data_IF_794932366562
#
_entry.id   IF_794932366562
#
_cell.length_a   1.000
_cell.length_b   1.000
_cell.length_c   1.000
_cell.angle_alpha   90.00
_cell.angle_beta   90.00
_cell.angle_gamma   90.00
#
_symmetry.space_group_name_H-M   'P 1'
#
loop_
_entity.id
_entity.type
_entity.pdbx_description
1 polymer ?
#
# COMPACT_ATOMS: atom_id res chain seq x y z
N UNK A 1 12.37 -81.85 -23.38
CA UNK A 1 12.91 -80.57 -22.40
C UNK A 1 13.95 -81.21 -21.24
N UNK A 2 15.30 -81.67 -21.38
CA UNK A 2 15.60 -82.40 -20.33
C UNK A 2 17.36 -82.02 -20.53
N UNK A 3 18.03 -81.81 -21.37
CA UNK A 3 19.47 -81.25 -21.53
C UNK A 3 19.83 -80.24 -21.93
N UNK A 4 18.99 -79.43 -22.30
CA UNK A 4 18.95 -77.40 -22.19
C UNK A 4 19.05 -77.20 -20.46
N UNK A 5 18.10 -77.62 -19.66
CA UNK A 5 18.80 -77.23 -18.21
C UNK A 5 19.99 -77.24 -17.44
N UNK A 6 20.21 -78.60 -17.80
CA UNK A 6 21.48 -79.00 -17.75
C UNK A 6 23.09 -77.93 -17.93
N UNK A 7 22.92 -77.97 -19.33
CA UNK A 7 23.58 -76.60 -19.85
C UNK A 7 24.02 -75.51 -19.04
N UNK A 8 22.45 -75.06 -18.30
CA UNK A 8 22.33 -73.44 -18.02
C UNK A 8 23.11 -73.81 -16.61
N UNK A 9 22.57 -74.97 -16.03
CA UNK A 9 23.33 -74.82 -14.13
C UNK A 9 24.90 -75.30 -14.50
N UNK A 10 25.43 -76.21 -15.42
CA UNK A 10 27.11 -76.08 -15.57
C UNK A 10 27.50 -74.75 -15.90
N UNK A 11 26.84 -73.73 -16.22
CA UNK A 11 27.46 -72.58 -16.82
C UNK A 11 27.32 -71.86 -15.81
N UNK A 12 26.20 -71.58 -14.83
CA UNK A 12 25.72 -71.01 -13.62
C UNK A 12 26.83 -71.20 -12.38
N UNK A 13 27.21 -73.02 -12.61
CA UNK A 13 28.84 -73.41 -11.31
C UNK A 13 29.73 -73.02 -11.84
N UNK A 14 30.01 -72.97 -13.25
CA UNK A 14 31.05 -72.30 -13.54
C UNK A 14 31.38 -70.79 -13.27
N UNK A 15 30.66 -69.81 -13.21
CA UNK A 15 30.42 -68.77 -13.24
C UNK A 15 30.34 -68.48 -11.81
N UNK A 16 30.24 -69.22 -10.63
CA UNK A 16 29.97 -68.89 -9.23
C UNK A 16 31.16 -69.35 -9.05
N UNK A 17 32.33 -70.54 -9.86
CA UNK A 17 33.48 -70.77 -9.02
C UNK A 17 34.77 -69.51 -9.62
N UNK A 18 34.29 -69.13 -10.34
CA UNK A 18 35.53 -67.89 -11.07
C UNK A 18 34.98 -66.74 -10.24
N UNK A 19 33.69 -66.53 -9.54
CA UNK A 19 33.28 -65.15 -9.37
C UNK A 19 34.49 -65.34 -7.39
N UNK A 20 34.21 -67.13 -6.73
CA UNK A 20 35.13 -66.93 -5.62
C UNK A 20 36.91 -67.34 -5.92
N UNK A 21 36.67 -67.89 -6.86
CA UNK A 21 38.51 -67.77 -7.93
C UNK A 21 38.85 -65.87 -7.75
N UNK A 22 38.22 -65.21 -7.76
CA UNK A 22 38.85 -64.09 -7.90
C UNK A 22 38.87 -63.19 -6.78
N UNK A 23 37.77 -63.55 -5.89
CA UNK A 23 37.63 -62.88 -4.35
C UNK A 23 38.96 -63.69 -3.25
N UNK A 24 39.17 -64.69 -3.83
CA UNK A 24 40.47 -65.89 -3.35
C UNK A 24 41.64 -64.79 -3.50
N UNK A 25 42.12 -64.60 -4.84
CA UNK A 25 43.07 -63.86 -5.15
C UNK A 25 42.95 -62.21 -4.98
N UNK A 26 42.11 -61.92 -4.72
CA UNK A 26 42.03 -60.17 -4.65
C UNK A 26 42.30 -60.40 -2.90
N UNK A 27 42.47 -61.29 -2.03
CA UNK A 27 42.79 -61.32 -0.69
C UNK A 27 44.03 -61.87 -0.59
N UNK A 28 44.66 -62.12 -1.37
CA UNK A 28 46.15 -63.47 -1.02
C UNK A 28 47.18 -62.41 -1.61
N UNK A 29 46.58 -61.45 -2.65
CA UNK A 29 47.91 -60.39 -3.45
C UNK A 29 47.76 -59.45 -2.44
N UNK A 30 47.71 -58.90 -1.53
CA UNK A 30 48.45 -57.69 -0.45
C UNK A 30 48.99 -58.48 0.69
N UNK A 31 50.42 -58.52 0.46
CA UNK A 31 51.36 -58.55 2.23
C UNK A 31 52.57 -58.20 1.23
N UNK A 32 53.30 -57.70 2.08
CA UNK A 32 55.00 -57.50 1.56
C UNK A 32 55.30 -55.78 0.80
N UNK A 33 55.43 -54.98 2.07
CA UNK A 33 56.93 -54.95 2.41
C UNK A 33 57.05 -54.14 3.74
N UNK A 34 58.13 -53.84 4.67
CA UNK A 34 58.68 -53.44 5.63
C UNK A 34 59.48 -52.79 5.09
N UNK A 35 59.36 -52.00 5.18
CA UNK A 35 60.35 -50.68 4.98
C UNK A 35 59.92 -49.77 5.95
N UNK A 36 61.31 -49.90 6.67
CA UNK A 36 61.53 -49.00 7.66
C UNK A 36 62.08 -47.36 7.47
N UNK A 37 61.53 -46.47 6.86
CA UNK A 37 62.08 -45.00 7.09
C UNK A 37 61.00 -44.19 7.35
N UNK A 38 61.56 -43.16 8.36
CA UNK A 38 61.01 -42.10 9.45
C UNK A 38 60.11 -41.53 8.61
N UNK A 39 58.82 -41.50 8.75
CA UNK A 39 57.81 -40.27 8.86
C UNK A 39 57.18 -40.03 9.52
N UNK A 40 57.16 -38.28 9.79
CA UNK A 40 56.98 -37.36 10.87
C UNK A 40 55.45 -38.08 11.94
N UNK A 41 55.13 -37.89 12.01
CA UNK A 41 54.35 -37.90 13.83
C UNK A 41 53.40 -36.76 12.79
N UNK A 42 51.96 -37.20 12.44
CA UNK A 42 51.00 -36.83 11.73
C UNK A 42 50.32 -35.82 13.12
N UNK A 43 50.12 -35.05 12.99
CA UNK A 43 49.87 -33.75 14.48
C UNK A 43 48.43 -34.47 14.97
N UNK A 44 48.30 -34.49 16.11
CA UNK A 44 47.05 -34.73 16.88
C UNK A 44 46.63 -33.41 16.38
N UNK A 45 45.44 -33.25 15.20
CA UNK A 45 44.88 -31.61 15.63
C UNK A 45 44.41 -31.04 16.65
N UNK A 46 44.64 -30.76 17.67
CA UNK A 46 43.52 -30.34 18.84
C UNK A 46 42.48 -30.30 18.24
N UNK A 47 41.48 -30.27 18.90
CA UNK A 47 40.27 -30.32 17.91
C UNK A 47 39.56 -29.18 19.83
N UNK A 48 39.21 -27.73 19.17
CA UNK A 48 38.19 -26.92 19.92
C UNK A 48 36.81 -26.97 19.94
N UNK A 49 36.16 -26.74 20.66
CA UNK A 49 34.73 -26.77 20.57
C UNK A 49 33.92 -24.77 20.22
N UNK A 50 33.24 -25.31 19.26
CA UNK A 50 33.02 -23.40 19.01
C UNK A 50 31.08 -23.82 19.17
N UNK A 51 30.62 -23.18 19.74
CA UNK A 51 29.25 -22.70 19.64
C UNK A 51 27.70 -22.72 18.39
N UNK A 52 27.18 -23.59 18.10
CA UNK A 52 26.23 -23.60 16.96
C UNK A 52 24.68 -23.22 17.05
N UNK A 53 24.38 -23.28 16.50
CA UNK A 53 22.58 -23.77 17.29
C UNK A 53 22.39 -24.81 16.92
N UNK A 54 21.51 -25.44 17.55
CA UNK A 54 20.92 -27.01 18.12
C UNK A 54 19.42 -26.68 17.11
N UNK A 55 18.68 -26.11 17.43
CA UNK A 55 17.59 -25.67 16.89
C UNK A 55 17.51 -24.05 16.15
N UNK A 56 16.55 -23.88 14.77
CA UNK A 56 16.42 -22.52 13.90
C UNK A 56 16.12 -21.71 14.86
N UNK A 57 16.76 -20.65 15.16
CA UNK A 57 16.30 -19.57 16.19
C UNK A 57 15.72 -18.33 15.39
N UNK A 58 14.75 -18.09 15.80
CA UNK A 58 13.89 -16.81 14.93
C UNK A 58 14.66 -15.46 15.81
N UNK A 59 15.17 -14.56 14.44
CA UNK A 59 14.96 -13.57 15.38
C UNK A 59 14.41 -12.68 16.33
N UNK A 60 14.82 -11.85 16.93
CA UNK A 60 14.38 -11.39 18.63
C UNK A 60 14.25 -12.15 19.20
N UNK A 61 14.26 -13.76 19.29
CA UNK A 61 14.12 -14.63 20.34
C UNK A 61 15.49 -14.00 21.32
N UNK A 62 14.94 -14.86 22.76
CA UNK A 62 16.33 -14.97 23.78
C UNK A 62 16.56 -16.10 23.17
N UNK A 63 18.25 -16.08 23.21
CA UNK A 63 18.71 -17.73 22.90
C UNK A 63 18.79 -17.87 24.32
N UNK A 64 18.59 -19.73 24.51
CA UNK A 64 17.88 -20.32 25.37
C UNK A 64 19.27 -21.59 25.84
N UNK A 65 19.81 -21.93 26.59
CA UNK A 65 20.62 -23.22 26.44
C UNK A 65 20.37 -24.49 25.58
N UNK A 66 18.57 -24.65 25.34
CA UNK A 66 18.01 -25.47 24.40
C UNK A 66 18.29 -25.21 23.50
N UNK A 67 18.86 -23.94 23.05
CA UNK A 67 18.66 -23.67 21.33
C UNK A 67 20.78 -23.99 20.80
N UNK A 68 21.16 -24.48 21.77
CA UNK A 68 22.58 -24.40 21.41
C UNK A 68 23.28 -25.88 21.62
N UNK A 69 24.62 -25.84 20.70
CA UNK A 69 25.42 -26.95 20.54
C UNK A 69 26.46 -26.55 20.44
N UNK A 70 27.49 -27.58 21.21
CA UNK A 70 28.87 -27.50 20.75
C UNK A 70 29.52 -28.35 20.10
N UNK A 71 29.65 -27.69 18.54
CA UNK A 71 30.29 -28.60 17.43
C UNK A 71 31.93 -28.83 17.68
N UNK A 72 32.43 -29.81 17.98
CA UNK A 72 34.10 -29.86 17.69
C UNK A 72 34.64 -29.36 16.13
N UNK A 73 35.56 -28.73 16.08
CA UNK A 73 36.24 -27.75 15.39
C UNK A 73 37.58 -27.77 15.18
N UNK A 74 38.35 -27.77 14.35
CA UNK A 74 40.30 -27.60 14.70
C UNK A 74 40.47 -26.58 14.81
N UNK A 75 41.55 -26.38 16.07
CA UNK A 75 41.64 -25.17 16.65
C UNK A 75 42.13 -24.14 16.00
N UNK A 76 43.48 -24.59 14.99
CA UNK A 76 44.11 -24.21 14.25
C UNK A 76 43.09 -23.00 12.81
N UNK A 77 41.97 -23.62 12.94
CA UNK A 77 40.20 -22.91 11.89
C UNK A 77 39.41 -21.96 13.26
N UNK A 78 40.07 -21.67 14.39
CA UNK A 78 38.99 -20.89 15.24
C UNK A 78 39.45 -19.61 15.22
N UNK A 79 38.64 -18.94 14.49
CA UNK A 79 39.14 -17.36 14.46
C UNK A 79 38.31 -16.47 15.93
N UNK A 80 38.79 -15.65 16.07
CA UNK A 80 38.24 -14.43 16.65
C UNK A 80 36.54 -14.07 16.79
N UNK A 81 36.48 -14.54 15.44
CA UNK A 81 34.67 -13.97 14.99
C UNK A 81 33.83 -15.74 15.94
N UNK A 82 34.62 -16.61 16.30
CA UNK A 82 33.79 -17.81 16.86
C UNK A 82 33.80 -17.98 18.25
N UNK A 83 32.26 -17.77 18.71
CA UNK A 83 32.59 -18.34 20.29
C UNK A 83 32.63 -19.45 20.90
N UNK A 84 33.46 -19.40 21.74
CA UNK A 84 33.70 -21.02 22.07
C UNK A 84 33.21 -21.17 23.61
N UNK A 85 32.49 -20.19 24.04
CA UNK A 85 31.42 -20.20 25.36
C UNK A 85 30.27 -20.16 25.54
N UNK A 86 29.56 -21.12 25.58
CA UNK A 86 28.12 -20.81 25.66
C UNK A 86 27.53 -19.89 26.85
N UNK A 87 27.89 -19.47 27.52
CA UNK A 87 27.58 -18.44 28.69
C UNK A 87 27.35 -16.82 28.26
N UNK A 88 28.20 -16.46 26.77
CA UNK A 88 28.41 -15.25 26.28
C UNK A 88 27.03 -15.35 25.56
N UNK A 89 26.68 -16.31 25.09
CA UNK A 89 25.49 -16.61 24.12
C UNK A 89 23.82 -16.36 24.55
N UNK A 90 24.18 -17.57 26.30
CA UNK A 90 22.65 -17.46 26.77
C UNK A 90 22.54 -16.24 27.51
N UNK A 91 21.01 -15.76 27.42
CA UNK A 91 20.33 -14.73 27.28
C UNK A 91 20.26 -13.81 26.55
N UNK A 92 21.06 -13.95 25.54
CA UNK A 92 21.03 -12.83 24.04
C UNK A 92 20.53 -12.83 23.69
N UNK A 93 19.87 -11.79 22.46
CA UNK A 93 18.86 -11.68 21.89
C UNK A 93 19.35 -11.79 19.88
N UNK A 94 18.52 -12.54 19.12
CA UNK A 94 19.50 -12.94 18.04
C UNK A 94 18.87 -12.09 17.13
N UNK A 95 19.78 -11.18 16.41
CA UNK A 95 19.47 -9.94 15.53
C UNK A 95 19.48 -10.53 14.35
N UNK A 96 19.19 -11.98 13.93
CA UNK A 96 18.53 -12.17 12.31
C UNK A 96 18.61 -13.51 12.57
N UNK A 97 17.72 -14.01 11.27
CA UNK A 97 17.39 -15.62 11.80
C UNK A 97 18.46 -16.72 11.59
N UNK A 98 18.76 -17.24 12.33
CA UNK A 98 19.84 -18.56 12.74
C UNK A 98 19.24 -19.48 12.24
N UNK A 99 19.82 -20.46 11.74
CA UNK A 99 19.11 -21.94 11.08
C UNK A 99 19.65 -22.76 11.90
N UNK A 100 19.60 -23.95 11.74
CA UNK A 100 20.27 -25.55 12.68
C UNK A 100 21.26 -25.35 12.01
N UNK A 101 22.56 -25.57 12.57
CA UNK A 101 23.47 -25.93 12.77
C UNK A 101 24.69 -24.89 11.87
N UNK A 102 24.23 -23.71 12.23
CA UNK A 102 24.83 -22.28 12.28
C UNK A 102 25.78 -22.05 13.45
N UNK A 103 27.27 -22.14 12.98
CA UNK A 103 27.76 -21.15 14.20
C UNK A 103 27.42 -20.21 14.21
N UNK A 104 27.32 -19.68 15.86
CA UNK A 104 26.80 -18.62 16.27
C UNK A 104 28.05 -17.68 16.55
N UNK A 105 27.78 -16.21 15.96
CA UNK A 105 29.19 -15.03 15.88
C UNK A 105 28.74 -13.98 16.71
N UNK A 106 29.46 -12.70 17.09
CA UNK A 106 29.12 -11.70 17.90
C UNK A 106 28.27 -10.99 17.13
N UNK A 107 28.31 -10.68 15.89
CA UNK A 107 27.55 -10.22 14.90
C UNK A 107 26.16 -10.76 14.99
N UNK A 108 25.79 -11.74 15.20
CA UNK A 108 24.35 -12.17 15.06
C UNK A 108 23.62 -12.43 16.64
N UNK A 109 24.32 -11.75 17.83
CA UNK A 109 23.16 -11.42 18.66
C UNK A 109 23.68 -10.21 19.22
N UNK A 110 22.67 -9.71 20.18
CA UNK A 110 22.58 -8.73 20.91
C UNK A 110 22.39 -8.36 22.25
N UNK A 111 23.12 -7.67 23.27
CA UNK A 111 22.00 -7.75 24.73
C UNK A 111 20.61 -6.30 24.59
N UNK A 112 20.72 -5.83 23.49
CA UNK A 112 19.41 -4.94 23.65
C UNK A 112 19.00 -4.88 22.68
N UNK A 113 17.53 -4.77 23.12
CA UNK A 113 16.25 -4.89 22.22
C UNK A 113 16.45 -4.32 21.13
N UNK A 114 16.89 -2.84 21.41
CA UNK A 114 17.17 -1.96 20.39
C UNK A 114 17.91 -2.16 19.03
N UNK A 115 18.77 -2.98 19.66
CA UNK A 115 20.21 -2.84 18.45
C UNK A 115 19.39 -4.16 17.63
N UNK A 116 18.32 -4.87 17.36
CA UNK A 116 17.68 -5.40 16.11
C UNK A 116 17.55 -4.71 14.83
N UNK A 117 18.66 -4.75 14.04
CA UNK A 117 18.49 -4.20 12.58
C UNK A 117 17.49 -3.90 12.28
N UNK A 118 16.20 -2.56 12.49
CA UNK A 118 15.03 -2.24 11.91
C UNK A 118 14.70 -3.21 10.95
N UNK A 119 14.11 -4.00 10.71
CA UNK A 119 13.14 -4.16 9.45
C UNK A 119 12.08 -3.63 8.90
N UNK A 120 12.28 -2.28 8.54
CA UNK A 120 11.54 -1.39 8.62
C UNK A 120 10.81 -2.52 7.01
N UNK A 121 9.67 -1.79 6.28
CA UNK A 121 9.03 -2.71 4.95
C UNK A 121 9.41 -1.78 3.62
N UNK A 122 10.12 -2.62 2.83
CA UNK A 122 10.59 -1.66 1.46
C UNK A 122 10.07 -0.02 1.40
N UNK A 123 8.47 -0.10 1.61
CA UNK A 123 8.16 0.83 1.43
C UNK A 123 8.40 1.64 2.15
N UNK A 124 8.35 2.01 3.52
CA UNK A 124 9.36 2.76 4.61
C UNK A 124 10.59 3.04 4.29
N UNK A 125 11.13 2.05 3.99
CA UNK A 125 12.82 2.63 3.77
C UNK A 125 12.79 3.67 2.30
N UNK A 126 11.91 3.58 1.60
CA UNK A 126 11.68 4.62 0.27
C UNK A 126 11.12 5.90 1.07
N UNK A 127 10.54 6.46 1.71
CA UNK A 127 9.90 7.23 3.06
C UNK A 127 11.61 8.50 3.08
N UNK A 128 11.71 9.41 3.27
CA UNK A 128 12.88 10.30 3.43
C UNK A 128 12.29 10.71 4.73
N UNK A 129 13.16 11.41 5.91
CA UNK A 129 12.78 11.69 6.98
C UNK A 129 12.16 12.90 6.86
N UNK A 130 11.06 13.01 7.63
CA UNK A 130 10.10 14.06 7.98
C UNK A 130 9.07 14.13 6.80
N UNK A 131 9.39 13.04 5.97
CA UNK A 131 7.95 12.56 4.94
C UNK A 131 7.18 11.65 5.50
N UNK A 132 5.56 10.98 5.33
CA UNK A 132 4.99 9.95 5.61
C UNK A 132 4.10 9.69 3.76
N UNK A 133 3.69 8.08 4.42
CA UNK A 133 3.30 7.56 2.88
C UNK A 133 1.92 7.63 3.05
N UNK A 134 1.01 8.09 2.69
CA UNK A 134 -0.45 7.97 2.43
C UNK A 134 -1.30 7.40 1.15
N UNK A 135 -1.93 6.99 1.17
CA UNK A 135 -2.70 5.79 0.19
C UNK A 135 -3.78 6.86 0.06
N UNK A 136 -4.02 7.06 -1.36
CA UNK A 136 -5.71 8.11 -2.22
C UNK A 136 -5.70 7.18 -3.24
N UNK A 137 -7.41 6.57 -2.80
CA UNK A 137 -8.05 6.19 -4.05
C UNK A 137 -8.28 6.79 -5.80
N UNK A 138 -7.55 6.18 -6.44
CA UNK A 138 -7.16 6.29 -7.96
C UNK A 138 -8.24 6.02 -9.00
N UNK A 139 -8.71 6.32 -10.20
CA UNK A 139 -9.42 5.60 -11.24
C UNK A 139 -9.01 6.23 -12.54
N UNK A 140 -9.01 5.70 -13.67
CA UNK A 140 -8.81 6.41 -14.63
C UNK A 140 -8.33 7.44 -15.12
N UNK A 141 -9.33 8.25 -14.72
CA UNK A 141 -9.15 9.87 -14.86
C UNK A 141 -8.28 10.52 -13.78
N UNK A 142 -8.82 10.28 -12.50
CA UNK A 142 -7.94 10.59 -11.67
C UNK A 142 -6.43 10.38 -11.50
N UNK A 143 -6.16 9.35 -11.94
CA UNK A 143 -5.00 8.90 -12.13
C UNK A 143 -4.00 9.33 -13.09
N UNK A 144 -4.49 10.18 -14.08
CA UNK A 144 -3.97 10.41 -15.26
C UNK A 144 -3.59 9.20 -16.38
N UNK A 145 -4.81 8.20 -16.59
CA UNK A 145 -4.93 6.99 -17.76
C UNK A 145 -3.83 5.79 -17.27
N UNK A 146 -3.85 5.66 -15.67
CA UNK A 146 -2.90 4.77 -15.31
C UNK A 146 -1.46 5.01 -15.49
N UNK A 147 -0.97 6.36 -15.81
CA UNK A 147 0.53 6.78 -16.58
C UNK A 147 1.34 6.53 -15.47
N UNK A 148 1.12 6.87 -14.06
CA UNK A 148 1.79 6.86 -13.06
C UNK A 148 2.60 5.77 -12.34
N UNK A 149 3.54 6.35 -12.21
CA UNK A 149 4.86 5.24 -11.58
C UNK A 149 5.79 6.14 -10.40
N UNK A 150 6.24 5.03 -10.11
CA UNK A 150 7.23 5.34 -8.35
C UNK A 150 8.13 6.15 -8.99
N UNK A 151 8.48 6.97 -8.29
CA UNK A 151 9.43 7.94 -8.60
C UNK A 151 8.98 9.33 -9.09
N UNK A 152 7.89 9.11 -9.50
CA UNK A 152 7.08 10.17 -10.53
C UNK A 152 6.36 11.30 -9.40
N UNK A 153 6.24 12.50 -9.56
CA UNK A 153 6.06 13.80 -8.98
C UNK A 153 4.22 14.19 -9.36
N UNK A 154 3.91 14.70 -8.57
CA UNK A 154 1.82 15.08 -8.84
C UNK A 154 1.72 16.46 -8.07
N UNK A 155 1.15 17.07 -8.77
CA UNK A 155 0.43 17.38 -8.13
C UNK A 155 -1.31 17.28 -7.54
N UNK A 156 -2.29 17.54 -6.29
CA UNK A 156 -3.22 16.69 -5.83
C UNK A 156 -3.71 18.15 -5.91
N UNK A 157 -4.88 18.02 -6.84
CA UNK A 157 -6.42 18.73 -7.05
C UNK A 157 -7.23 18.39 -6.20
N UNK A 158 -8.16 19.07 -5.58
CA UNK A 158 -9.18 19.27 -4.63
C UNK A 158 -10.30 19.83 -4.98
N UNK A 159 -11.71 19.56 -5.29
CA UNK A 159 -12.87 19.89 -5.62
C UNK A 159 -14.26 19.41 -4.61
N UNK A 160 -14.79 20.82 -4.03
CA UNK A 160 -16.43 20.13 -2.91
C UNK A 160 -16.87 21.50 -3.43
N UNK A 161 -17.99 21.21 -3.14
CA UNK A 161 -18.89 21.67 -2.40
C UNK A 161 -18.99 23.18 -1.63
N UNK A 162 -19.74 24.38 -1.53
CA UNK A 162 -19.57 25.07 -0.30
C UNK A 162 -21.31 25.34 -0.19
N UNK A 163 -21.78 25.72 0.78
CA UNK A 163 -23.17 26.06 1.17
C UNK A 163 -22.80 27.65 2.64
N UNK A 164 -23.60 28.47 2.26
CA UNK A 164 -23.81 29.41 3.06
C UNK A 164 -24.42 28.74 4.66
N UNK A 165 -23.83 28.59 5.60
CA UNK A 165 -23.93 28.18 7.21
C UNK A 165 -24.15 29.44 8.20
N UNK A 166 -25.26 28.92 8.92
CA UNK A 166 -25.18 29.90 9.87
C UNK A 166 -24.52 29.42 10.72
N UNK A 167 -23.26 30.65 11.60
CA UNK A 167 -22.27 30.20 12.40
C UNK A 167 -22.75 29.59 13.44
N UNK A 168 -24.12 29.51 13.80
CA UNK A 168 -23.91 29.63 15.30
C UNK A 168 -24.82 28.00 15.19
N UNK A 169 -25.85 28.16 14.16
CA UNK A 169 -27.16 26.94 14.14
C UNK A 169 -26.26 25.67 13.42
N UNK A 170 -24.91 26.00 12.45
CA UNK A 170 -24.48 25.10 11.33
C UNK A 170 -25.32 24.57 10.73
N UNK A 171 -26.58 25.59 10.52
CA UNK A 171 -27.55 25.12 9.32
C UNK A 171 -27.40 25.96 8.09
N UNK A 172 -27.95 25.32 6.75
CA UNK A 172 -27.97 25.85 5.74
C UNK A 172 -28.77 27.50 5.88
N UNK A 173 -28.07 28.08 5.60
CA UNK A 173 -29.15 29.48 4.82
C UNK A 173 -30.21 29.52 4.15
N UNK A 174 -31.14 29.78 4.07
CA UNK A 174 -32.42 30.75 5.31
C UNK A 174 -32.34 30.53 6.32
N UNK A 175 -32.58 30.68 7.55
CA UNK A 175 -32.76 30.35 8.68
C UNK A 175 -34.13 30.69 8.80
N UNK A 176 -34.95 29.91 9.94
CA UNK A 176 -36.33 30.08 9.93
C UNK A 176 -36.60 30.94 10.92
N UNK A 177 -37.53 32.36 11.20
CA UNK A 177 -38.12 33.02 12.20
C UNK A 177 -39.18 32.00 12.54
N UNK A 178 -39.53 32.71 14.32
CA UNK A 178 -40.59 32.62 14.64
C UNK A 178 -40.76 33.91 15.62
N UNK A 179 -42.05 33.99 15.45
CA UNK A 179 -42.00 35.53 16.34
C UNK A 179 -42.74 35.38 17.52
N UNK A 180 -42.17 35.78 18.21
CA UNK A 180 -42.57 36.32 19.75
C UNK A 180 -44.12 36.66 20.31
N UNK A 181 -45.41 36.66 20.27
CA UNK A 181 -46.54 36.94 20.36
C UNK A 181 -46.77 37.11 22.18
N UNK A 182 -46.82 38.50 22.47
CA UNK A 182 -47.51 38.43 23.77
C UNK A 182 -48.80 38.40 24.17
N UNK A 183 -49.28 37.25 25.39
CA UNK A 183 -50.81 36.64 25.33
C UNK A 183 -51.07 37.75 26.19
N UNK A 184 -52.16 38.96 25.20
CA UNK A 184 -53.03 40.40 25.74
C UNK A 184 -52.37 41.14 25.13
N UNK A 185 -53.89 42.15 24.95
CA UNK A 185 -53.91 43.73 24.67
C UNK A 185 -52.78 44.20 25.59
N UNK A 186 -52.44 45.44 25.45
CA UNK A 186 -52.03 46.23 26.30
C UNK A 186 -52.57 46.85 27.38
N UNK A 187 -53.16 46.50 28.54
CA UNK A 187 -53.85 46.82 29.55
C UNK A 187 -52.74 46.69 30.73
N UNK A 188 -51.92 47.88 31.41
CA UNK A 188 -51.02 47.93 31.89
C UNK A 188 -51.39 46.75 33.52
N UNK A 189 -49.86 46.27 33.66
CA UNK A 189 -49.84 46.01 34.87
C UNK A 189 -49.84 44.40 35.26
N UNK A 190 -49.35 43.76 34.38
CA UNK A 190 -49.01 42.03 34.32
C UNK A 190 -47.41 42.17 33.78
N UNK A 191 -46.73 41.12 34.19
CA UNK A 191 -45.42 40.13 33.91
C UNK A 191 -46.16 39.81 32.36
N UNK A 192 -45.18 39.98 31.02
CA UNK A 192 -45.47 39.73 29.70
C UNK A 192 -44.53 38.67 29.54
N UNK A 193 -45.51 37.60 29.64
CA UNK A 193 -44.88 36.19 29.69
C UNK A 193 -44.32 36.00 28.00
N UNK A 194 -43.50 36.31 27.32
CA UNK A 194 -43.17 35.70 25.95
C UNK A 194 -43.27 33.91 25.81
N UNK A 195 -44.33 34.06 25.28
CA UNK A 195 -44.50 32.17 24.66
C UNK A 195 -44.09 32.32 23.38
N UNK A 196 -43.09 31.40 22.67
CA UNK A 196 -42.81 30.78 22.02
C UNK A 196 -43.35 30.23 21.13
N UNK A 197 -44.64 30.25 20.65
CA UNK A 197 -45.20 29.25 19.68
C UNK A 197 -44.84 29.06 17.95
N UNK A 198 -44.28 27.69 18.00
CA UNK A 198 -44.00 26.84 16.83
C UNK A 198 -45.09 26.06 16.06
N UNK A 199 -46.31 26.66 16.00
CA UNK A 199 -46.95 26.31 16.04
C UNK A 199 -48.24 27.17 14.48
N UNK A 200 -47.81 28.24 14.20
CA UNK A 200 -47.95 29.04 13.40
C UNK A 200 -46.50 28.96 12.63
N UNK A 201 -47.01 28.72 11.53
CA UNK A 201 -45.65 28.38 10.07
C UNK A 201 -44.42 29.31 10.35
N UNK A 202 -43.86 28.17 10.92
CA UNK A 202 -42.00 28.86 10.70
C UNK A 202 -41.98 29.50 9.46
N UNK A 203 -41.33 30.74 8.95
CA UNK A 203 -40.86 31.52 7.15
C UNK A 203 -39.49 31.30 7.58
N UNK A 204 -38.90 31.08 6.16
CA UNK A 204 -37.79 31.75 6.26
C UNK A 204 -37.43 33.04 6.02
N UNK A 205 -36.37 33.18 6.58
CA UNK A 205 -36.17 34.45 6.96
C UNK A 205 -36.11 35.45 5.94
N UNK A 206 -36.69 36.02 5.31
CA UNK A 206 -36.43 36.63 3.78
C UNK A 206 -35.60 38.53 4.59
N UNK A 207 -35.66 39.06 3.53
CA UNK A 207 -34.65 40.82 3.05
C UNK A 207 -35.65 41.80 3.26
N UNK A 208 -35.71 42.92 3.59
CA UNK A 208 -36.25 44.20 2.74
C UNK A 208 -35.76 44.40 1.71
N UNK A 209 -35.79 44.85 0.43
CA UNK A 209 -35.67 45.02 -1.03
C UNK A 209 -36.26 46.34 -1.07
N UNK A 210 -35.84 47.35 -1.42
CA UNK A 210 -36.51 48.21 -2.23
C UNK A 210 -36.64 48.39 -3.85
N UNK A 211 -37.69 48.46 -4.36
CA UNK A 211 -38.01 48.13 -5.68
C UNK A 211 -37.38 49.62 -6.41
N UNK A 212 -36.77 49.79 -6.97
CA UNK A 212 -35.77 50.87 -8.14
C UNK A 212 -36.71 51.83 -8.60
N UNK A 213 -37.68 51.05 -9.32
CA UNK A 213 -38.54 52.38 -9.62
C UNK A 213 -39.72 53.23 -8.87
N UNK A 214 -40.29 52.63 -8.36
CA UNK A 214 -41.55 52.35 -8.02
C UNK A 214 -41.23 53.27 -6.09
N UNK A 215 -39.66 52.78 -5.42
CA UNK A 215 -39.25 53.37 -4.44
C UNK A 215 -40.19 52.35 -3.22
N UNK A 216 -40.66 51.15 -3.39
CA UNK A 216 -41.75 50.46 -2.46
C UNK A 216 -40.94 49.35 -1.83
N UNK A 217 -41.16 49.25 -0.65
CA UNK A 217 -40.63 48.39 0.45
C UNK A 217 -41.26 47.05 0.42
N UNK A 218 -40.51 46.00 -0.32
CA UNK A 218 -40.77 44.88 -0.59
C UNK A 218 -39.90 43.55 0.19
N UNK A 219 -40.95 42.84 0.90
CA UNK A 219 -40.66 41.47 1.73
C UNK A 219 -39.94 40.78 0.61
N UNK A 220 -38.79 40.03 0.77
CA UNK A 220 -39.11 39.20 -0.54
C UNK A 220 -38.41 38.19 0.36
N UNK A 221 -38.65 36.48 0.33
CA UNK A 221 -38.02 35.32 0.54
C UNK A 221 -37.67 34.92 -0.14
N UNK A 222 -36.73 33.77 0.04
CA UNK A 222 -35.74 32.78 -0.91
C UNK A 222 -36.62 32.06 -1.41
N UNK A 223 -36.42 31.19 -3.03
CA UNK A 223 -37.00 30.55 -3.47
C UNK A 223 -36.04 29.41 -3.83
N UNK A 224 -36.50 28.19 -3.33
CA UNK A 224 -36.03 27.01 -3.06
C UNK A 224 -34.64 26.44 -2.37
N UNK A 225 -33.82 25.66 -2.38
CA UNK A 225 -33.12 25.40 -1.98
C UNK A 225 -31.85 25.85 -1.93
N UNK A 226 -31.03 26.50 -1.15
CA UNK A 226 -29.49 26.98 -1.40
C UNK A 226 -28.80 26.31 -2.68
N UNK A 227 -28.18 26.83 -3.49
CA UNK A 227 -27.64 26.18 -4.29
C UNK A 227 -25.83 26.33 -4.03
N UNK A 228 -25.64 25.18 -3.87
CA UNK A 228 -24.03 24.70 -3.34
C UNK A 228 -22.89 25.35 -4.51
N UNK A 229 -21.97 26.21 -4.13
CA UNK A 229 -21.23 26.37 -4.75
C UNK A 229 -20.00 25.82 -4.82
N UNK A 230 -19.52 25.76 -6.37
CA UNK A 230 -18.15 24.80 -6.56
C UNK A 230 -16.98 25.73 -6.66
N UNK A 231 -15.66 24.94 -5.93
CA UNK A 231 -14.31 25.18 -5.64
C UNK A 231 -13.41 24.07 -5.89
N UNK A 232 -12.42 24.55 -6.96
CA UNK A 232 -11.23 23.81 -7.09
C UNK A 232 -10.19 24.06 -6.47
N UNK A 233 -9.10 23.78 -5.91
CA UNK A 233 -7.91 24.40 -5.57
C UNK A 233 -6.57 23.51 -6.18
N UNK A 234 -5.67 23.86 -6.25
CA UNK A 234 -4.21 22.86 -5.56
C UNK A 234 -4.50 22.52 -3.72
N UNK A 235 -4.11 21.17 -3.50
CA UNK A 235 -3.77 20.74 -2.32
C UNK A 235 -2.81 20.58 -1.97
N UNK A 236 -2.06 19.76 -2.49
CA UNK A 236 -0.70 19.49 -2.24
C UNK A 236 -0.04 19.90 -3.80
N UNK A 237 1.14 20.05 -3.47
CA UNK A 237 2.09 20.45 -4.70
C UNK A 237 3.42 20.01 -4.48
N UNK A 238 4.68 18.82 -5.57
CA UNK A 238 5.13 18.25 -5.79
C UNK A 238 5.34 17.18 -4.84
N UNK A 239 4.24 16.39 -4.65
CA UNK A 239 4.09 14.80 -3.78
C UNK A 239 4.84 13.75 -4.54
N UNK A 240 5.70 12.90 -4.19
CA UNK A 240 6.30 11.75 -4.58
C UNK A 240 5.44 10.88 -5.03
N UNK A 241 4.80 9.87 -6.18
CA UNK A 241 5.02 8.92 -6.04
C UNK A 241 5.34 7.75 -5.37
N UNK A 242 5.53 7.38 -4.25
CA UNK A 242 5.58 5.99 -3.87
C UNK A 242 5.66 4.51 -4.70
N UNK A 243 4.28 4.13 -4.59
CA UNK A 243 3.84 3.33 -5.54
C UNK A 243 2.42 3.41 -6.19
N UNK A 244 1.91 2.43 -7.02
CA UNK A 244 0.65 2.45 -8.03
C UNK A 244 -0.19 1.08 -7.62
N UNK A 245 -1.00 1.01 -6.94
CA UNK A 245 -2.01 -0.43 -6.84
C UNK A 245 -1.30 -0.83 -5.08
N UNK A 246 -1.12 -1.98 -4.85
CA UNK A 246 -1.22 -2.86 -3.33
C UNK A 246 0.43 -3.22 -3.42
N UNK A 247 0.77 -3.04 -2.04
CA UNK A 247 1.95 -3.63 -1.86
C UNK A 247 1.87 -5.02 -1.95
N UNK A 248 2.91 -5.42 -2.41
CA UNK A 248 3.09 -7.20 -2.13
C UNK A 248 3.00 -7.78 -0.71
N UNK A 249 2.07 -8.44 -0.09
CA UNK A 249 2.42 -8.70 1.56
C UNK A 249 3.31 -10.24 0.71
N UNK A 250 4.07 -10.63 1.91
CA UNK A 250 5.39 -11.02 2.05
C UNK A 250 4.63 -12.46 1.65
N UNK A 251 3.97 -13.02 1.90
CA UNK A 251 3.50 -14.22 1.62
C UNK A 251 2.99 -14.48 0.43
N UNK A 252 2.86 -13.37 -0.61
CA UNK A 252 2.73 -13.46 -2.28
C UNK A 252 3.63 -12.95 -2.47
N UNK A 253 5.11 -12.66 -2.23
CA UNK A 253 6.17 -12.37 -3.31
C UNK A 253 6.94 -13.34 -3.35
N UNK A 254 6.62 -14.65 -2.00
CA UNK A 254 7.60 -15.66 -1.72
C UNK A 254 6.30 -17.38 -2.63
N UNK A 255 5.24 -16.67 -3.11
CA UNK A 255 4.37 -17.72 -3.80
C UNK A 255 4.89 -17.22 -5.27
N UNK A 256 4.68 -16.12 -5.69
CA UNK A 256 5.43 -15.34 -7.14
C UNK A 256 6.93 -15.99 -7.28
N UNK A 257 7.77 -15.65 -6.40
CA UNK A 257 9.24 -16.49 -6.47
C UNK A 257 9.23 -17.98 -6.83
N UNK A 258 8.55 -18.74 -5.81
CA UNK A 258 8.15 -20.10 -6.10
C UNK A 258 7.30 -20.33 -8.06
N UNK A 259 6.72 -19.85 -8.22
CA UNK A 259 6.01 -20.13 -9.20
C UNK A 259 7.12 -19.88 -10.41
N UNK A 260 8.26 -18.94 -10.57
CA UNK A 260 9.17 -18.97 -11.59
C UNK A 260 10.09 -19.48 -11.98
N UNK A 261 10.70 -20.70 -11.06
CA UNK A 261 11.40 -22.17 -11.47
C UNK A 261 10.54 -23.24 -12.73
N UNK A 262 10.31 -22.57 -13.95
CA UNK A 262 10.13 -23.75 -14.77
C UNK A 262 9.57 -25.13 -14.57
N UNK A 263 7.85 -25.26 -14.58
CA UNK A 263 7.62 -26.29 -14.82
C UNK A 263 7.19 -26.51 -16.43
N UNK A 264 7.52 -27.85 -17.02
CA UNK A 264 6.83 -27.96 -19.06
C UNK A 264 5.27 -27.66 -18.79
N UNK A 265 5.14 -26.97 -19.38
CA UNK A 265 3.43 -26.72 -20.08
C UNK A 265 2.85 -28.04 -20.71
N UNK A 266 1.69 -28.75 -20.41
CA UNK A 266 1.37 -29.71 -20.87
C UNK A 266 0.40 -28.92 -21.28
N UNK A 267 -0.64 -28.80 -22.81
CA UNK A 267 -1.80 -28.63 -23.75
C UNK A 267 -2.49 -29.22 -23.28
N UNK A 268 -3.45 -28.82 -22.22
CA UNK A 268 -5.25 -28.53 -22.66
C UNK A 268 -5.84 -27.45 -22.28
N UNK A 269 -6.46 -27.58 -22.82
CA UNK A 269 -7.82 -26.92 -23.32
C UNK A 269 -8.09 -25.54 -22.91
N UNK A 270 -8.29 -25.08 -24.12
CA UNK A 270 -9.06 -23.60 -24.76
C UNK A 270 -8.98 -22.28 -23.61
N UNK A 271 -7.92 -21.67 -24.39
CA UNK A 271 -7.43 -20.10 -24.10
C UNK A 271 -8.60 -19.26 -23.71
N UNK A 272 -9.02 -19.02 -22.63
CA UNK A 272 -9.16 -17.94 -21.94
C UNK A 272 -8.45 -16.97 -21.78
N UNK A 273 -8.10 -15.76 -23.21
CA UNK A 273 -7.06 -14.68 -22.52
C UNK A 273 -6.88 -14.72 -21.46
N UNK A 274 -5.73 -14.85 -20.38
CA UNK A 274 -5.39 -14.36 -18.97
C UNK A 274 -6.19 -12.95 -19.07
N UNK A 275 -7.22 -12.48 -18.18
CA UNK A 275 -7.85 -11.58 -17.78
C UNK A 275 -6.85 -10.52 -16.81
N UNK A 276 -6.28 -10.08 -17.84
CA UNK A 276 -4.79 -8.63 -18.02
C UNK A 276 -5.04 -7.96 -15.80
N UNK A 277 -3.91 -7.53 -16.17
CA UNK A 277 -3.97 -7.65 -14.27
C UNK A 277 -5.46 -5.78 -14.28
N UNK A 278 -5.87 -6.19 -13.04
CA UNK A 278 -6.62 -5.02 -12.84
C UNK A 278 -6.19 -4.16 -12.70
N UNK A 279 -7.11 -3.08 -13.23
CA UNK A 279 -6.36 -1.43 -13.33
C UNK A 279 -6.31 -0.87 -11.84
N UNK A 280 -5.38 -0.37 -11.36
CA UNK A 280 -5.11 -0.07 -9.87
C UNK A 280 -5.67 1.00 -9.75
N UNK A 281 -6.44 0.64 -8.64
CA UNK A 281 -7.07 1.57 -7.75
C UNK A 281 -6.86 2.40 -6.68
N UNK A 282 -5.65 2.27 -6.30
CA UNK A 282 -5.08 2.88 -5.52
C UNK A 282 -3.62 3.87 -6.09
N UNK A 283 -3.32 5.57 -5.29
CA UNK A 283 -1.95 4.92 -5.23
C UNK A 283 -1.17 5.61 -4.05
N UNK A 284 -0.28 5.39 -3.57
CA UNK A 284 0.68 5.96 -2.26
C UNK A 284 1.60 7.02 -2.73
N UNK A 285 0.99 7.90 -1.98
CA UNK A 285 1.67 9.33 -2.40
C UNK A 285 3.14 9.34 -0.80
N UNK A 286 4.11 9.88 -1.23
CA UNK A 286 4.80 10.74 -0.18
C UNK A 286 4.91 11.88 -0.54
N UNK A 287 4.39 12.66 1.22
CA UNK A 287 3.64 13.75 1.64
C UNK A 287 4.14 14.27 2.62
N UNK A 288 3.79 15.47 3.14
CA UNK A 288 4.46 15.88 4.63
C UNK A 288 3.50 15.33 5.39
N UNK A 289 3.86 15.57 6.90
CA UNK A 289 2.92 15.30 7.60
C UNK A 289 1.44 15.67 8.14
N UNK A 290 1.16 17.23 7.44
CA UNK A 290 0.54 18.67 7.27
C UNK A 290 -0.58 18.09 6.59
N UNK A 291 0.63 17.34 5.05
CA UNK A 291 -0.47 17.03 4.01
C UNK A 291 -1.13 15.69 3.99
N UNK A 292 -0.69 15.29 4.67
CA UNK A 292 -1.54 13.89 5.18
C UNK A 292 -2.52 13.90 5.59
N UNK A 293 -2.58 15.16 6.57
CA UNK A 293 -3.86 15.66 7.40
C UNK A 293 -5.12 15.84 6.58
N UNK A 294 -4.68 16.76 5.83
CA UNK A 294 -5.12 17.84 4.87
C UNK A 294 -6.30 16.68 3.79
N UNK A 295 -4.90 15.48 3.13
CA UNK A 295 -5.69 14.35 2.20
C UNK A 295 -6.48 13.38 3.47
N UNK A 296 -6.27 13.12 4.66
CA UNK A 296 -7.71 12.37 5.34
C UNK A 296 -8.88 13.38 5.48
N UNK A 297 -8.31 14.65 5.94
CA UNK A 297 -9.48 15.47 6.06
C UNK A 297 -10.59 15.30 4.55
N UNK A 298 -9.98 15.40 3.20
CA UNK A 298 -10.50 15.74 2.27
C UNK A 298 -11.36 14.17 1.97
N UNK A 299 -10.02 13.38 1.91
CA UNK A 299 -10.92 11.73 1.68
C UNK A 299 -12.43 11.56 3.00
N UNK A 300 -12.46 12.02 4.12
CA UNK A 300 -13.38 11.98 5.25
C UNK A 300 -14.83 13.09 4.58
N UNK A 301 -14.19 14.40 3.98
CA UNK A 301 -14.79 15.01 3.20
C UNK A 301 -15.79 14.65 2.22
N UNK A 302 -15.42 13.60 1.33
CA UNK A 302 -15.71 13.09 -0.08
C UNK A 302 -15.64 14.16 -1.18
N UNK A 303 -14.61 15.22 -0.49
CA UNK A 303 -13.78 15.94 -1.81
C UNK A 303 -13.44 15.03 -2.98
N UNK A 304 -13.91 15.70 -4.34
CA UNK A 304 -13.09 14.83 -5.43
C UNK A 304 -11.45 15.09 -5.54
N UNK A 305 -10.64 14.47 -5.35
CA UNK A 305 -9.48 14.53 -5.73
C UNK A 305 -8.86 13.85 -7.05
N UNK A 306 -7.86 14.56 -7.98
CA UNK A 306 -7.36 14.49 -9.23
C UNK A 306 -6.39 15.08 -9.20
N UNK A 307 -5.10 13.99 -10.16
CA UNK A 307 -3.57 14.01 -9.81
C UNK A 307 -3.32 14.41 -11.22
N UNK A 308 -2.08 15.43 -11.06
CA UNK A 308 -1.52 16.35 -12.48
C UNK A 308 -0.21 15.97 -12.36
N UNK A 309 0.23 15.19 -12.95
CA UNK A 309 1.26 14.57 -13.68
C UNK A 309 2.92 15.87 -13.90
N UNK A 310 3.79 15.64 -13.18
CA UNK A 310 4.39 16.80 -13.03
C UNK A 310 5.86 16.56 -14.17
N UNK A 311 6.46 17.47 -15.34
CA UNK A 311 7.78 17.12 -15.61
C UNK A 311 8.82 16.33 -15.01
N UNK A 312 9.56 15.46 -15.46
CA UNK A 312 10.56 15.08 -14.62
C UNK A 312 11.77 16.01 -14.45
N UNK A 313 11.90 16.63 -13.23
CA UNK A 313 13.37 17.39 -13.08
C UNK A 313 12.37 18.94 -12.46
N UNK A 314 10.76 18.65 -12.75
CA UNK A 314 10.27 20.00 -12.24
C UNK A 314 9.81 20.22 -10.89
N UNK A 315 10.65 21.17 -10.02
CA UNK A 315 10.69 21.21 -9.01
C UNK A 315 10.49 22.43 -8.85
N UNK A 316 9.65 22.98 -9.49
CA UNK A 316 9.33 25.00 -9.11
C UNK A 316 7.87 24.82 -8.46
N UNK A 317 8.07 25.66 -7.20
CA UNK A 317 6.67 25.86 -6.53
C UNK A 317 6.20 26.72 -6.94
N UNK A 318 4.13 26.99 -7.82
CA UNK A 318 4.55 27.68 -8.43
C UNK A 318 2.78 28.06 -7.43
N UNK A 319 2.89 29.48 -7.36
CA UNK A 319 1.09 29.74 -6.65
C UNK A 319 0.10 29.46 -7.53
N UNK A 320 -0.63 28.94 -6.82
CA UNK A 320 -2.07 28.96 -7.65
C UNK A 320 -3.23 29.58 -6.88
N UNK A 321 -4.16 30.15 -7.46
CA UNK A 321 -5.34 30.60 -6.99
C UNK A 321 -6.71 29.87 -7.03
N UNK A 322 -7.21 29.89 -5.83
CA UNK A 322 -8.52 28.76 -5.82
C UNK A 322 -9.76 29.08 -7.40
N UNK A 323 -10.26 28.23 -8.17
CA UNK A 323 -10.99 28.69 -8.99
C UNK A 323 -12.07 28.39 -8.76
N UNK A 324 -13.68 29.22 -8.98
CA UNK A 324 -14.63 29.51 -9.08
C UNK A 324 -15.18 29.57 -10.73
N UNK A 325 -16.77 29.40 -10.45
CA UNK A 325 -17.58 30.00 -11.45
C UNK A 325 -17.10 31.58 -12.24
N UNK A 326 -17.20 32.67 -11.17
CA UNK A 326 -16.78 33.57 -11.34
C UNK A 326 -15.00 33.88 -12.11
N UNK A 327 -14.26 32.91 -11.42
CA UNK A 327 -13.09 33.07 -12.15
C UNK A 327 -13.36 32.88 -14.02
N UNK A 328 -13.37 31.80 -13.84
CA UNK A 328 -14.04 31.28 -15.68
C UNK A 328 -14.51 32.07 -16.01
N UNK A 329 -15.50 32.51 -15.75
CA UNK A 329 -16.18 33.74 -16.83
C UNK A 329 -15.58 34.93 -16.87
N UNK A 330 -14.38 35.37 -16.08
CA UNK A 330 -13.46 36.60 -15.95
C UNK A 330 -12.65 36.37 -17.03
N UNK A 331 -12.07 35.21 -16.55
CA UNK A 331 -10.50 34.85 -17.15
C UNK A 331 -10.35 34.01 -18.29
N UNK A 332 -11.49 33.26 -18.39
CA UNK A 332 -11.79 32.85 -19.81
C UNK A 332 -12.86 33.18 -20.89
N UNK A 333 -13.17 34.76 -20.51
CA UNK A 333 -14.04 35.66 -21.06
C UNK A 333 -15.22 34.91 -21.75
N UNK A 334 -16.07 33.60 -20.67
CA UNK A 334 -17.17 33.43 -20.66
C UNK A 334 -18.15 33.91 -21.29
N UNK A 335 -18.82 33.98 -22.07
CA UNK A 335 -19.78 35.41 -21.77
C UNK A 335 -21.42 34.89 -22.08
N UNK A 336 -22.12 34.97 -20.74
CA UNK A 336 -22.82 34.80 -20.80
C UNK A 336 -24.02 35.04 -21.82
N UNK A 337 -24.93 34.10 -22.58
CA UNK A 337 -25.73 34.69 -23.67
C UNK A 337 -26.83 35.52 -23.24
N UNK A 338 -26.79 36.44 -24.00
CA UNK A 338 -27.97 37.65 -23.83
C UNK A 338 -29.39 36.75 -23.51
N UNK A 339 -30.43 37.18 -23.33
CA UNK A 339 -32.12 36.97 -23.16
C UNK A 339 -32.10 36.69 -24.54
N UNK A 340 -32.91 36.36 -25.53
CA UNK A 340 -33.06 36.21 -26.13
C UNK A 340 -35.29 36.21 -26.64
N UNK A 341 -35.55 36.75 -27.36
CA UNK A 341 -37.02 37.01 -27.17
C UNK A 341 -37.80 35.68 -27.78
N UNK A 342 -37.13 35.09 -28.43
CA UNK A 342 -37.09 33.58 -29.13
C UNK A 342 -36.58 32.66 -28.99
N UNK A 343 -37.27 31.32 -28.69
CA UNK A 343 -36.61 30.00 -28.63
C UNK A 343 -36.96 28.83 -29.28
N UNK A 344 -35.87 27.84 -29.10
CA UNK A 344 -36.10 26.07 -29.98
C UNK A 344 -37.58 25.87 -29.36
N UNK A 345 -38.41 24.94 -30.41
CA UNK A 345 -39.00 24.29 -29.77
C UNK A 345 -38.82 23.18 -30.65
N UNK A 346 -38.64 21.70 -29.58
CA UNK A 346 -38.78 22.16 -28.35
C UNK A 346 -37.65 22.23 -28.07
N UNK A 347 -37.82 22.93 -26.19
CA UNK A 347 -37.11 23.29 -25.84
C UNK A 347 -36.01 22.31 -25.05
N UNK A 348 -34.32 22.55 -25.63
CA UNK A 348 -33.03 22.25 -25.10
C UNK A 348 -32.73 22.80 -23.69
N UNK A 349 -33.14 21.64 -22.67
CA UNK A 349 -32.83 21.64 -21.32
C UNK A 349 -31.61 21.16 -20.90
N UNK A 350 -30.70 20.53 -21.45
CA UNK A 350 -29.76 19.83 -21.57
C UNK A 350 -29.52 19.50 -22.76
N UNK A 351 -27.69 20.28 -22.64
CA UNK A 351 -27.04 20.01 -23.86
C UNK A 351 -26.27 18.44 -23.27
N UNK A 352 -26.67 17.55 -25.00
CA UNK A 352 -25.95 16.24 -25.10
C UNK A 352 -25.18 16.31 -25.72
N UNK A 353 -24.04 15.22 -25.25
CA UNK A 353 -22.77 15.16 -26.09
C UNK A 353 -23.46 14.49 -27.48
N UNK A 354 -22.87 15.00 -28.51
CA UNK A 354 -22.83 13.78 -29.62
C UNK A 354 -21.99 12.85 -29.28
N UNK A 355 -22.90 11.62 -29.23
CA UNK A 355 -22.44 10.14 -29.30
C UNK A 355 -22.40 9.60 -30.69
N UNK A 356 -21.48 9.02 -30.75
CA UNK A 356 -21.19 8.24 -32.10
C UNK A 356 -21.77 6.85 -31.86
N UNK A 357 -23.25 6.69 -32.87
CA UNK A 357 -23.70 5.60 -33.06
C UNK A 357 -22.66 4.38 -33.40
N UNK A 358 -22.44 3.67 -32.21
CA UNK A 358 -22.09 2.54 -32.60
C UNK A 358 -23.43 1.61 -33.16
N UNK A 359 -22.66 1.44 -34.74
CA UNK A 359 -23.55 0.41 -35.71
C UNK A 359 -24.59 -0.35 -35.11
N UNK A 360 -25.69 -1.00 -34.71
CA UNK A 360 -26.85 -1.53 -35.06
C UNK A 360 -26.00 -3.09 -35.18
N UNK A 361 -25.56 -3.80 -34.92
CA UNK A 361 -25.30 -5.16 -35.57
C UNK A 361 -27.02 -5.65 -35.97
N UNK A 362 -27.60 -5.78 -36.84
CA UNK A 362 -28.77 -6.51 -37.23
C UNK A 362 -28.71 -7.82 -36.96
N UNK A 363 -29.68 -8.41 -36.50
CA UNK A 363 -29.86 -9.99 -36.38
C UNK A 363 -31.29 -9.93 -37.08
#
# INVERSE_FOLDING_TARGET
MRRGRVLILLAFVLILGAVAIYLVMNRLGGDGDAGTEGGTPEPGTDLGLIVTSAQAITRGSTIVEENLALSPFPVELIDANMITDTSLVIGKIARMDIAQGVTITPNMITDHPGDLVFVSSEAALSIPPGYTAMAIPMNRLSGVAYALRAGDRVDVLIAFLVVDLDAEFQTVLPNLTGVFVSPGSPSVSTPVYLTASNDQQSTELGRIETEPVTGQLLYILPRGEQRPRLVTQRLIENATVLHVGNFPLESQATAEAAQGVGAPAQPTGQDAAPAGPAPPDIVTLIVTPQDALALNWALKARADLMLTLRGPGDKMLTETTSVTFQYLLENYRIAIPTSLPYGLEPAVLEATNPSLSEGSTAE
#
